data_IF_788288893291
#
_entry.id   IF_788288893291
#
_cell.length_a   1.000
_cell.length_b   1.000
_cell.length_c   1.000
_cell.angle_alpha   90.00
_cell.angle_beta   90.00
_cell.angle_gamma   90.00
#
_symmetry.space_group_name_H-M   'P 1'
#
loop_
_entity.id
_entity.type
_entity.pdbx_description
1 polymer ?
#
# COMPACT_ATOMS: atom_id res chain seq x y z
N UNK A 1 73.09 -5.54 -36.40
CA UNK A 1 73.35 -4.40 -35.33
C UNK A 1 72.25 -5.08 -34.42
N UNK A 2 72.73 -5.34 -33.57
CA UNK A 2 71.83 -6.21 -32.25
C UNK A 2 71.14 -4.92 -31.40
N UNK A 3 70.05 -5.22 -31.17
CA UNK A 3 68.83 -5.16 -30.30
C UNK A 3 68.11 -5.82 -29.47
N UNK A 4 68.67 -6.52 -27.95
CA UNK A 4 68.90 -6.95 -26.90
C UNK A 4 67.23 -6.77 -26.34
N UNK A 5 66.29 -7.60 -26.67
CA UNK A 5 64.95 -7.86 -25.20
C UNK A 5 65.41 -8.28 -24.20
N UNK A 6 65.31 -7.42 -23.42
CA UNK A 6 65.03 -7.66 -22.03
C UNK A 6 63.40 -8.04 -21.59
N UNK A 7 63.33 -9.97 -21.08
CA UNK A 7 62.16 -10.15 -20.63
C UNK A 7 62.55 -10.04 -19.29
N UNK A 8 61.53 -9.08 -18.56
CA UNK A 8 60.92 -9.04 -17.18
C UNK A 8 59.45 -10.12 -16.55
N UNK A 9 59.74 -10.76 -16.41
CA UNK A 9 58.98 -12.25 -15.34
C UNK A 9 57.98 -11.03 -14.06
N UNK A 10 56.95 -10.84 -14.72
CA UNK A 10 55.90 -11.13 -13.78
C UNK A 10 55.41 -11.79 -12.95
N UNK A 11 55.76 -12.18 -11.83
CA UNK A 11 55.47 -13.17 -10.95
C UNK A 11 53.88 -12.72 -10.30
N UNK A 12 53.07 -13.30 -10.96
CA UNK A 12 51.48 -12.90 -10.54
C UNK A 12 51.35 -13.56 -8.95
N UNK A 13 50.92 -12.98 -8.34
CA UNK A 13 50.94 -13.27 -6.78
C UNK A 13 49.09 -13.41 -7.26
N UNK A 14 48.83 -15.09 -6.96
CA UNK A 14 47.31 -15.07 -6.88
C UNK A 14 46.97 -15.34 -5.19
N UNK A 15 46.34 -14.03 -5.15
CA UNK A 15 45.62 -14.03 -4.21
C UNK A 15 44.70 -14.81 -3.96
N UNK A 16 45.04 -16.12 -3.19
CA UNK A 16 43.54 -16.98 -3.02
C UNK A 16 42.28 -16.28 -1.86
N UNK A 17 41.16 -16.14 -2.91
CA UNK A 17 40.17 -15.72 -2.27
C UNK A 17 39.45 -16.91 -1.25
N UNK A 18 39.49 -16.88 -0.56
CA UNK A 18 38.97 -17.87 0.81
C UNK A 18 37.45 -17.69 0.81
N UNK A 19 36.63 -18.54 -0.02
CA UNK A 19 35.09 -18.46 -0.10
C UNK A 19 35.03 -19.25 1.21
N UNK A 20 34.44 -17.39 1.91
CA UNK A 20 33.37 -17.74 3.06
C UNK A 20 32.35 -18.83 3.49
N UNK A 21 32.34 -19.90 4.08
CA UNK A 21 30.97 -20.35 4.05
C UNK A 21 30.24 -20.10 4.41
N UNK A 22 29.16 -19.58 3.30
CA UNK A 22 28.11 -18.68 3.41
C UNK A 22 27.10 -19.77 4.18
N UNK A 23 26.59 -19.81 5.61
CA UNK A 23 25.66 -19.94 6.45
C UNK A 23 24.27 -20.22 5.74
N UNK A 24 23.97 -21.15 5.04
CA UNK A 24 22.53 -21.28 5.05
C UNK A 24 21.55 -21.02 5.69
N UNK A 25 21.18 -20.28 5.93
CA UNK A 25 19.82 -19.30 6.11
C UNK A 25 18.97 -20.78 6.62
N UNK A 26 18.46 -21.26 7.21
CA UNK A 26 17.44 -22.15 7.89
C UNK A 26 16.42 -21.58 7.53
N UNK A 27 15.19 -21.99 6.25
CA UNK A 27 13.56 -21.53 6.18
C UNK A 27 13.07 -21.63 8.09
N UNK A 28 13.22 -20.37 8.34
CA UNK A 28 11.63 -20.41 9.40
C UNK A 28 10.79 -20.85 9.25
N UNK A 29 10.29 -22.03 8.71
CA UNK A 29 8.90 -22.21 9.20
C UNK A 29 7.48 -21.35 9.91
N UNK A 30 7.06 -20.39 9.02
CA UNK A 30 6.23 -19.60 9.87
C UNK A 30 4.88 -20.34 9.60
N UNK A 31 4.69 -20.86 10.81
CA UNK A 31 3.20 -21.62 10.78
C UNK A 31 2.01 -20.39 11.11
N UNK A 32 1.11 -20.52 10.41
CA UNK A 32 0.46 -19.84 10.61
C UNK A 32 -0.61 -19.51 11.84
N UNK A 33 -0.99 -18.64 12.31
CA UNK A 33 -1.38 -18.25 13.43
C UNK A 33 -3.15 -18.63 14.21
N UNK A 34 -2.92 -19.30 13.37
CA UNK A 34 -4.48 -20.09 13.42
C UNK A 34 -4.59 -21.49 13.95
N UNK A 35 -3.08 -22.32 13.58
CA UNK A 35 -2.38 -23.42 14.42
C UNK A 35 -2.16 -22.91 15.63
N UNK A 36 -2.20 -22.53 16.42
CA UNK A 36 -1.47 -22.08 17.53
C UNK A 36 -2.77 -21.95 18.97
N UNK A 37 -4.04 -22.12 18.32
CA UNK A 37 -5.42 -21.73 18.91
C UNK A 37 -5.49 -23.59 19.63
N UNK A 38 -4.84 -23.88 20.99
CA UNK A 38 -4.72 -24.59 22.04
C UNK A 38 -3.57 -25.43 22.54
N UNK A 39 -2.19 -25.18 21.80
CA UNK A 39 -1.20 -25.70 22.69
C UNK A 39 -0.85 -24.37 24.09
N UNK A 40 -1.07 -25.74 24.89
CA UNK A 40 -0.29 -25.07 26.11
C UNK A 40 1.17 -24.71 25.82
N UNK A 41 1.47 -23.08 26.83
CA UNK A 41 2.99 -22.60 26.86
C UNK A 41 3.85 -23.53 27.17
N UNK A 42 3.92 -25.10 27.29
CA UNK A 42 4.73 -26.01 27.80
C UNK A 42 5.67 -26.10 26.87
N UNK A 43 5.48 -25.89 25.08
CA UNK A 43 6.40 -26.23 24.36
C UNK A 43 6.75 -25.21 23.68
N UNK A 44 7.51 -24.48 23.76
CA UNK A 44 8.30 -23.61 23.46
C UNK A 44 9.96 -24.15 22.67
N UNK A 45 10.25 -24.30 21.76
CA UNK A 45 10.99 -24.90 21.28
C UNK A 45 12.48 -24.45 22.19
N UNK A 46 13.66 -24.84 22.90
CA UNK A 46 14.39 -24.14 23.60
C UNK A 46 15.34 -23.25 22.38
N UNK A 47 15.56 -22.58 23.09
CA UNK A 47 16.25 -21.10 21.96
C UNK A 47 16.32 -20.47 21.34
N UNK A 48 14.48 -19.96 21.41
CA UNK A 48 14.02 -18.47 20.86
C UNK A 48 13.89 -17.72 22.41
N UNK A 49 14.90 -17.04 22.72
CA UNK A 49 14.83 -16.29 23.66
C UNK A 49 13.99 -14.82 23.26
N UNK A 50 12.74 -15.00 24.13
CA UNK A 50 11.67 -14.27 23.60
C UNK A 50 12.40 -13.02 24.27
N UNK A 51 12.59 -11.76 23.89
CA UNK A 51 13.15 -10.70 24.59
C UNK A 51 12.33 -9.97 24.83
N UNK A 52 11.56 -10.23 26.53
CA UNK A 52 10.44 -9.43 27.06
C UNK A 52 10.52 -8.08 27.29
N UNK A 53 11.34 -7.21 26.35
CA UNK A 53 11.97 -5.65 26.95
C UNK A 53 10.53 -4.96 25.44
N UNK A 54 8.93 -5.21 26.12
CA UNK A 54 8.24 -4.42 25.17
C UNK A 54 7.29 -3.67 26.04
N UNK A 55 6.45 -2.56 25.94
CA UNK A 55 5.00 -2.11 26.77
C UNK A 55 3.98 -3.29 27.36
N UNK A 56 3.65 -4.18 26.34
CA UNK A 56 3.16 -4.86 26.45
C UNK A 56 3.39 -6.42 26.40
N UNK A 57 3.71 -6.91 27.98
CA UNK A 57 4.43 -7.61 28.65
C UNK A 57 3.13 -9.18 28.32
N UNK A 58 2.10 -8.69 28.50
CA UNK A 58 0.98 -10.24 28.50
C UNK A 58 0.05 -10.37 27.30
N UNK A 59 0.39 -9.12 26.39
CA UNK A 59 -0.55 -9.45 24.99
C UNK A 59 0.44 -9.39 23.92
N UNK A 60 1.94 -9.78 23.53
CA UNK A 60 3.25 -9.80 22.99
C UNK A 60 2.64 -9.11 21.47
N UNK A 61 2.07 -7.99 21.56
CA UNK A 61 1.66 -7.24 20.43
C UNK A 61 2.75 -6.73 19.83
N UNK A 62 3.43 -6.35 18.70
CA UNK A 62 4.34 -5.70 18.10
C UNK A 62 4.18 -4.45 18.12
N UNK A 63 5.08 -3.57 18.72
CA UNK A 63 5.32 -1.95 18.75
C UNK A 63 5.97 -1.48 18.07
N UNK A 64 5.61 -0.66 17.12
CA UNK A 64 6.33 -0.20 15.82
C UNK A 64 8.04 0.60 16.32
N UNK A 65 9.06 0.40 16.00
CA UNK A 65 9.72 1.70 16.21
C UNK A 65 10.08 2.60 15.12
N UNK A 66 10.58 3.75 15.84
CA UNK A 66 11.16 4.89 14.54
C UNK A 66 11.13 4.53 13.52
N UNK A 67 11.87 3.46 12.69
CA UNK A 67 12.27 2.86 11.35
C UNK A 67 11.32 2.47 11.03
N UNK A 68 10.04 2.12 11.67
CA UNK A 68 8.51 1.48 10.32
C UNK A 68 8.29 2.77 9.97
N UNK A 69 8.42 4.02 10.88
CA UNK A 69 7.29 5.08 10.85
C UNK A 69 7.60 6.21 10.21
N UNK A 70 9.32 6.02 9.35
CA UNK A 70 9.30 6.84 8.46
C UNK A 70 9.00 6.68 7.28
N UNK A 71 8.42 7.78 6.68
CA UNK A 71 7.66 8.26 5.53
C UNK A 71 8.94 8.14 4.55
N UNK A 72 10.11 8.44 4.52
CA UNK A 72 10.95 7.85 3.44
C UNK A 72 11.05 6.40 3.12
N UNK A 73 11.15 5.57 4.29
CA UNK A 73 10.99 4.46 3.65
C UNK A 73 10.00 3.33 3.35
N UNK A 74 8.66 4.18 3.21
CA UNK A 74 6.98 3.86 3.20
C UNK A 74 7.42 3.14 1.16
N UNK A 75 6.63 2.57 1.19
CA UNK A 75 6.81 2.00 -0.54
C UNK A 75 6.09 3.04 -1.11
N UNK A 76 6.43 2.76 -2.78
CA UNK A 76 5.28 3.13 -3.22
C UNK A 76 4.47 2.03 -4.56
N UNK A 77 2.80 2.60 -4.02
CA UNK A 77 2.37 1.59 -4.79
C UNK A 77 1.31 2.15 -6.11
N UNK A 78 1.30 1.65 -6.86
CA UNK A 78 0.37 1.86 -8.22
C UNK A 78 -0.89 1.14 -8.32
N UNK A 79 -2.11 1.52 -8.01
CA UNK A 79 -2.79 1.05 -8.41
C UNK A 79 -3.92 1.94 -9.60
N UNK A 80 -4.35 0.86 -10.95
CA UNK A 80 -5.15 1.47 -12.12
C UNK A 80 -6.77 1.17 -11.82
N UNK A 81 -7.62 2.27 -11.54
CA UNK A 81 -8.83 2.03 -11.33
C UNK A 81 -9.54 1.77 -12.65
N UNK A 82 -9.21 1.42 -13.42
CA UNK A 82 -10.28 0.98 -15.34
C UNK A 82 -11.11 -0.08 -14.76
N UNK A 83 -12.25 0.24 -15.17
CA UNK A 83 -13.51 -0.68 -14.85
C UNK A 83 -13.71 -1.04 -13.41
N UNK A 84 -13.01 -0.56 -12.37
CA UNK A 84 -12.98 -0.92 -11.06
C UNK A 84 -14.33 -0.35 -10.56
N UNK A 85 -15.36 -1.03 -9.72
CA UNK A 85 -15.85 -0.69 -8.63
C UNK A 85 -15.26 0.31 -7.40
N UNK A 86 -15.76 1.58 -7.31
CA UNK A 86 -15.41 2.83 -6.85
C UNK A 86 -15.49 2.18 -5.64
N UNK A 87 -16.35 1.31 -4.69
CA UNK A 87 -16.71 0.96 -2.99
C UNK A 87 -15.41 0.34 -2.33
N UNK A 88 -15.45 -0.85 -3.35
CA UNK A 88 -14.68 -2.22 -3.83
C UNK A 88 -13.26 -1.90 -3.83
N UNK A 89 -12.81 -1.22 -4.48
CA UNK A 89 -11.49 0.02 -4.50
C UNK A 89 -10.76 0.68 -3.83
N UNK A 90 -11.83 1.32 -3.14
CA UNK A 90 -11.82 2.37 -1.86
C UNK A 90 -11.40 1.55 -0.85
N UNK A 91 -12.01 0.40 -0.45
CA UNK A 91 -12.15 -0.28 1.02
C UNK A 91 -10.36 -0.88 1.22
N UNK A 92 -10.13 -1.51 0.07
CA UNK A 92 -8.78 -2.02 -0.34
C UNK A 92 -7.97 -1.07 -0.22
N UNK A 93 -8.11 0.19 -0.90
CA UNK A 93 -6.70 0.72 -0.92
C UNK A 93 -6.65 1.82 0.18
N UNK A 94 -8.05 1.81 1.20
CA UNK A 94 -8.30 2.64 2.53
C UNK A 94 -6.97 1.69 3.48
N UNK A 95 -7.41 -0.16 3.04
CA UNK A 95 -6.29 -0.92 4.24
C UNK A 95 -5.07 -0.97 3.89
N UNK A 96 -4.95 -0.58 2.56
CA UNK A 96 -3.06 -0.36 2.28
C UNK A 96 -2.73 1.31 2.71
N UNK A 97 -3.16 2.08 2.87
CA UNK A 97 -3.34 3.59 2.92
C UNK A 97 -3.22 3.39 4.75
N UNK A 98 -4.17 3.04 5.05
CA UNK A 98 -3.82 2.36 6.86
C UNK A 98 -2.41 1.63 7.30
N UNK A 99 -2.31 0.55 6.29
CA UNK A 99 -0.93 -0.33 6.65
C UNK A 99 -1.79 -1.77 7.51
N UNK A 100 -3.19 -1.92 7.42
CA UNK A 100 -3.34 -2.91 7.54
C UNK A 100 -3.00 -4.58 7.32
N UNK A 101 -2.80 -4.39 6.09
CA UNK A 101 -2.22 -5.71 5.36
C UNK A 101 -0.12 -5.87 5.93
N UNK A 102 0.13 -5.23 7.12
CA UNK A 102 1.37 -5.05 7.08
C UNK A 102 1.20 -6.12 8.36
N UNK A 103 2.66 -6.62 9.20
CA UNK A 103 2.24 -7.66 10.32
C UNK A 103 3.02 -6.33 11.47
N UNK A 104 3.72 -5.51 10.88
CA UNK A 104 4.02 -4.42 12.00
C UNK A 104 3.01 -2.96 12.35
N UNK A 105 1.80 -3.04 11.79
CA UNK A 105 0.65 -2.60 12.12
C UNK A 105 0.32 -1.92 13.34
N UNK A 106 0.20 -0.73 13.44
CA UNK A 106 -0.24 0.01 14.97
C UNK A 106 -1.29 0.97 14.52
N UNK A 107 -2.18 0.94 15.55
CA UNK A 107 -3.33 1.98 14.89
C UNK A 107 -3.33 3.16 15.59
N UNK A 108 -2.07 3.60 16.70
CA UNK A 108 -1.67 5.31 16.77
C UNK A 108 -0.23 5.51 15.83
N UNK A 109 0.07 4.89 14.90
CA UNK A 109 1.13 5.23 13.57
C UNK A 109 0.86 4.51 12.27
N UNK A 110 1.53 5.63 11.71
CA UNK A 110 1.16 5.47 9.76
C UNK A 110 2.47 4.92 9.19
N UNK A 111 1.61 3.32 9.19
CA UNK A 111 2.78 2.07 8.83
C UNK A 111 2.21 1.79 7.09
N UNK A 112 1.20 2.17 6.86
CA UNK A 112 0.80 2.17 5.42
C UNK A 112 2.40 2.75 4.04
N UNK A 113 1.77 2.78 3.17
CA UNK A 113 2.05 2.85 2.05
C UNK A 113 1.59 3.85 1.41
N UNK A 114 2.65 4.90 0.36
CA UNK A 114 2.03 5.77 -0.84
C UNK A 114 1.45 5.61 -1.76
N UNK A 115 -0.06 6.17 -2.10
CA UNK A 115 -0.74 5.18 -3.26
C UNK A 115 -0.75 5.99 -4.27
N UNK A 116 -0.90 5.61 -5.34
CA UNK A 116 -1.32 6.61 -6.72
C UNK A 116 -2.17 5.53 -6.81
N UNK A 117 -3.25 6.38 -7.31
CA UNK A 117 -4.61 6.30 -8.41
C UNK A 117 -4.21 6.62 -9.45
N UNK A 118 -4.29 5.83 -10.55
CA UNK A 118 -4.46 6.06 -12.29
C UNK A 118 -5.59 6.12 -12.58
N UNK A 119 -6.27 6.77 -14.08
CA UNK A 119 -7.29 6.37 -14.44
C UNK A 119 -8.51 6.58 -13.58
N UNK A 120 -8.42 7.68 -12.73
CA UNK A 120 -9.92 7.94 -12.04
C UNK A 120 -11.14 8.44 -12.66
N UNK A 121 -11.05 8.68 -14.27
CA UNK A 121 -12.12 9.30 -14.75
C UNK A 121 -12.88 7.71 -15.54
N UNK A 122 -12.44 6.71 -15.40
CA UNK A 122 -12.57 5.35 -15.82
C UNK A 122 -13.05 4.37 -14.49
N UNK A 123 -13.58 5.32 -13.50
CA UNK A 123 -14.13 4.40 -12.37
C UNK A 123 -15.23 3.73 -12.60
N UNK A 124 -16.11 3.21 -11.74
CA UNK A 124 -17.14 2.52 -12.13
C UNK A 124 -18.24 2.96 -10.94
N UNK A 125 -19.61 3.14 -10.98
CA UNK A 125 -20.41 2.70 -9.93
C UNK A 125 -21.56 1.31 -10.12
N UNK A 126 -22.17 1.04 -9.84
CA UNK A 126 -23.08 0.15 -10.18
C UNK A 126 -24.74 0.75 -9.97
N UNK A 127 -25.38 0.16 -10.56
CA UNK A 127 -27.07 0.56 -10.27
C UNK A 127 -27.38 1.96 -10.37
N UNK A 128 -28.16 2.35 -10.72
CA UNK A 128 -28.64 4.32 -10.27
C UNK A 128 -27.98 5.10 -10.23
N UNK A 129 -26.46 4.83 -9.34
CA UNK A 129 -25.30 6.18 -8.61
C UNK A 129 -25.24 6.61 -9.22
N UNK A 130 -24.87 6.51 -10.54
CA UNK A 130 -24.57 7.05 -11.89
C UNK A 130 -25.09 8.35 -11.82
N UNK A 131 -26.76 8.62 -11.90
CA UNK A 131 -27.51 9.70 -11.87
C UNK A 131 -27.78 10.07 -10.85
N UNK A 132 -28.19 9.39 -9.86
CA UNK A 132 -28.65 9.89 -8.48
C UNK A 132 -27.99 10.12 -7.68
N UNK A 133 -26.62 9.28 -7.60
CA UNK A 133 -25.95 10.09 -6.36
C UNK A 133 -25.10 11.47 -6.20
N UNK A 134 -25.71 12.18 -5.14
CA UNK A 134 -25.43 13.40 -4.98
C UNK A 134 -24.35 13.74 -4.13
N UNK A 135 -22.82 14.55 -4.54
CA UNK A 135 -22.18 15.24 -3.78
C UNK A 135 -22.31 16.56 -3.33
N UNK A 136 -22.65 17.04 -2.04
CA UNK A 136 -22.45 18.18 -1.38
C UNK A 136 -21.32 18.46 -1.01
N UNK A 137 -21.12 19.72 -1.28
CA UNK A 137 -20.16 20.83 -1.20
C UNK A 137 -20.62 21.91 -0.27
N UNK A 138 -20.32 22.27 0.85
CA UNK A 138 -20.39 23.24 1.64
C UNK A 138 -19.55 24.32 1.19
N UNK A 139 -19.45 25.80 1.39
CA UNK A 139 -18.68 27.05 1.41
C UNK A 139 -18.29 27.19 2.83
N UNK A 140 -16.82 27.38 3.15
CA UNK A 140 -16.56 27.99 4.13
C UNK A 140 -17.50 29.03 4.95
N UNK A 141 -18.14 30.22 4.35
CA UNK A 141 -18.74 31.30 4.25
C UNK A 141 -20.12 30.69 5.18
N UNK A 142 -20.74 29.65 5.23
CA UNK A 142 -21.91 29.08 6.05
C UNK A 142 -22.80 29.57 5.70
N UNK A 143 -22.72 30.84 4.70
CA UNK A 143 -24.07 31.71 4.35
C UNK A 143 -25.22 30.39 2.95
N UNK A 144 -26.58 30.87 3.95
CA UNK A 144 -27.73 30.36 3.57
C UNK A 144 -27.88 29.94 2.01
N UNK A 145 -28.05 28.89 1.40
CA UNK A 145 -27.84 28.90 -0.12
C UNK A 145 -26.30 28.49 -0.96
N UNK A 146 -25.32 28.80 0.25
CA UNK A 146 -23.69 28.25 -0.47
C UNK A 146 -23.61 26.90 -0.39
N UNK A 147 -24.65 25.96 -0.35
CA UNK A 147 -23.93 24.86 -0.32
C UNK A 147 -24.60 24.28 -2.39
N UNK A 148 -23.32 23.71 -2.33
CA UNK A 148 -23.23 23.16 -4.03
C UNK A 148 -23.46 21.94 -4.26
N UNK A 149 -24.55 21.34 -4.99
CA UNK A 149 -24.68 19.76 -4.82
C UNK A 149 -24.46 19.66 -6.41
N UNK A 150 -23.56 18.61 -6.68
CA UNK A 150 -23.11 17.88 -7.97
C UNK A 150 -23.37 16.77 -8.11
N UNK A 151 -23.95 16.05 -9.36
CA UNK A 151 -24.32 14.44 -9.34
C UNK A 151 -22.87 13.91 -9.56
N UNK A 152 -22.75 12.43 -9.57
CA UNK A 152 -21.88 11.62 -10.04
C UNK A 152 -21.36 11.72 -11.85
N UNK A 153 -22.22 11.99 -11.86
CA UNK A 153 -21.66 12.02 -13.57
C UNK A 153 -21.16 13.84 -13.79
N UNK A 154 -21.68 14.62 -13.47
CA UNK A 154 -21.39 16.04 -13.56
C UNK A 154 -19.53 15.43 -12.87
N UNK A 155 -19.88 15.66 -11.93
CA UNK A 155 -18.26 15.73 -11.22
C UNK A 155 -17.54 14.78 -11.91
N UNK A 156 -17.26 12.93 -12.28
CA UNK A 156 -16.96 12.76 -13.19
C UNK A 156 -16.18 13.29 -14.34
N UNK A 157 -16.75 13.95 -15.26
CA UNK A 157 -16.59 14.97 -15.95
C UNK A 157 -15.30 16.10 -16.03
N UNK A 158 -15.83 16.48 -14.82
CA UNK A 158 -15.18 17.93 -14.53
C UNK A 158 -14.32 17.24 -13.37
N UNK A 159 -14.16 17.05 -12.59
CA UNK A 159 -13.06 16.65 -11.14
C UNK A 159 -13.12 14.95 -10.76
N UNK A 160 -12.81 14.07 -11.95
CA UNK A 160 -13.12 12.87 -11.75
C UNK A 160 -12.14 12.12 -10.26
N UNK A 161 -10.87 12.83 -9.72
CA UNK A 161 -9.51 12.90 -9.04
C UNK A 161 -10.94 12.87 -7.08
N UNK A 162 -11.72 13.55 -7.85
CA UNK A 162 -12.57 14.29 -5.97
C UNK A 162 -13.66 12.96 -5.71
N UNK A 163 -13.74 12.30 -6.47
CA UNK A 163 -14.76 11.18 -6.87
C UNK A 163 -13.73 9.93 -5.43
N UNK A 164 -13.21 9.92 -5.97
CA UNK A 164 -12.05 8.15 -5.61
C UNK A 164 -11.67 9.66 -4.37
N UNK A 165 -11.10 10.00 -4.17
CA UNK A 165 -10.66 10.91 -2.67
C UNK A 165 -11.62 10.92 -1.83
N UNK A 166 -13.19 11.36 -1.79
CA UNK A 166 -14.02 11.09 -1.09
C UNK A 166 -14.65 9.98 -0.75
N UNK A 167 -14.56 9.00 -1.37
CA UNK A 167 -15.24 7.29 -1.24
C UNK A 167 -13.79 7.09 -0.37
N UNK A 168 -12.14 7.25 -0.38
CA UNK A 168 -11.20 7.00 0.73
C UNK A 168 -10.98 7.76 1.54
N UNK A 169 -11.43 8.54 1.54
CA UNK A 169 -11.35 9.77 2.89
C UNK A 169 -12.61 9.18 3.57
N UNK A 170 -13.83 8.92 2.86
CA UNK A 170 -15.51 8.75 3.97
C UNK A 170 -14.30 6.87 4.80
N UNK A 171 -13.63 6.37 4.10
CA UNK A 171 -12.85 4.70 4.80
C UNK A 171 -12.19 5.21 5.34
N UNK A 172 -11.45 6.36 6.06
CA UNK A 172 -10.15 6.48 6.61
C UNK A 172 -10.91 6.41 8.04
N UNK A 173 -10.10 6.63 8.90
CA UNK A 173 -10.38 7.15 10.32
C UNK A 173 -10.52 8.74 10.03
N UNK A 174 -11.21 9.08 10.99
CA UNK A 174 -11.68 10.74 10.97
C UNK A 174 -10.90 11.36 12.17
N UNK A 175 -9.92 10.92 12.57
CA UNK A 175 -8.68 11.46 13.23
C UNK A 175 -7.30 12.64 12.72
N UNK A 176 -6.83 13.08 13.45
CA UNK A 176 -5.39 13.25 12.96
C UNK A 176 -4.65 12.48 12.34
N UNK A 177 -4.33 11.25 13.06
CA UNK A 177 -3.94 10.12 11.88
C UNK A 177 -4.45 10.23 10.41
N UNK A 178 -5.68 10.18 10.33
CA UNK A 178 -6.64 9.43 8.96
C UNK A 178 -6.45 10.61 8.30
N UNK A 179 -6.18 12.06 8.68
CA UNK A 179 -6.04 13.29 7.61
C UNK A 179 -4.19 13.25 7.28
N UNK A 180 -3.25 12.96 8.47
CA UNK A 180 -2.18 12.36 7.82
C UNK A 180 -1.87 11.15 6.54
N UNK A 181 -2.24 9.90 6.69
CA UNK A 181 -2.73 8.81 6.09
C UNK A 181 -3.22 9.28 4.73
N UNK A 182 -4.54 10.43 4.47
CA UNK A 182 -4.77 10.74 3.12
C UNK A 182 -4.12 11.59 2.58
N UNK A 183 -2.94 12.06 2.80
CA UNK A 183 -1.75 12.84 2.47
C UNK A 183 -1.21 11.91 1.62
N UNK A 184 -0.76 10.61 2.10
CA UNK A 184 0.19 9.77 1.39
C UNK A 184 -1.38 9.03 0.27
N UNK A 185 -2.24 9.56 -0.28
CA UNK A 185 -2.86 9.08 -1.12
C UNK A 185 -2.67 10.02 -2.65
N UNK A 186 -2.54 9.76 -3.91
CA UNK A 186 -2.45 10.61 -4.57
C UNK A 186 -3.03 10.05 -6.18
N UNK A 187 -3.95 10.53 -6.31
CA UNK A 187 -4.81 10.27 -7.15
C UNK A 187 -4.74 11.02 -9.03
N UNK A 188 -4.74 10.84 -10.09
CA UNK A 188 -4.53 11.16 -10.89
C UNK A 188 -5.58 10.62 -12.15
N UNK A 189 -6.07 11.58 -12.91
CA UNK A 189 -6.94 11.60 -13.90
C UNK A 189 -7.30 10.44 -14.69
N UNK A 190 -5.39 10.80 -15.51
CA UNK A 190 -5.36 9.21 -16.34
C UNK A 190 -4.07 8.35 -16.12
N UNK A 191 -3.53 7.87 -17.07
CA UNK A 191 -2.18 7.05 -16.84
C UNK A 191 -1.34 7.17 -16.15
N UNK A 192 -1.07 8.76 -17.02
CA UNK A 192 0.18 9.40 -16.57
C UNK A 192 0.70 10.09 -15.05
N UNK A 193 1.92 9.79 -14.21
CA UNK A 193 1.60 10.34 -13.02
C UNK A 193 3.11 10.59 -12.95
N UNK A 194 3.54 11.46 -12.09
CA UNK A 194 5.04 11.93 -11.66
C UNK A 194 6.00 11.63 -10.45
N UNK A 195 5.25 10.70 -10.24
CA UNK A 195 6.04 9.46 -9.68
C UNK A 195 6.88 7.84 -9.85
N UNK A 196 7.06 8.19 -11.21
CA UNK A 196 8.08 7.22 -11.88
C UNK A 196 9.02 6.96 -11.64
N UNK A 197 9.59 8.23 -10.96
CA UNK A 197 10.57 7.61 -10.03
C UNK A 197 11.06 6.88 -8.98
N UNK A 198 9.74 7.32 -8.30
CA UNK A 198 9.83 6.42 -6.74
C UNK A 198 9.96 5.11 -6.94
N UNK A 199 9.75 3.93 -8.49
CA UNK A 199 9.49 2.96 -8.94
C UNK A 199 8.48 2.12 -8.16
N UNK A 200 6.92 2.51 -7.91
CA UNK A 200 5.85 2.68 -7.99
C UNK A 200 5.52 1.00 -8.01
N UNK A 201 5.20 -0.06 -7.21
CA UNK A 201 4.97 -1.42 -7.48
C UNK A 201 3.33 -1.57 -7.94
N UNK A 202 2.94 -2.11 -8.78
CA UNK A 202 1.60 -1.99 -8.87
C UNK A 202 1.05 -3.32 -8.44
N UNK A 203 0.07 -3.19 -7.58
CA UNK A 203 -1.01 -3.94 -6.88
C UNK A 203 -2.60 -3.96 -7.60
N UNK A 204 -2.55 -3.59 -8.77
CA UNK A 204 -3.84 -3.67 -9.25
C UNK A 204 -4.42 -5.45 -9.42
N UNK A 205 -3.57 -6.51 -9.48
CA UNK A 205 -3.79 -7.48 -9.39
C UNK A 205 -4.44 -7.92 -7.87
N UNK A 206 -3.50 -7.92 -7.09
CA UNK A 206 -3.96 -7.86 -5.52
C UNK A 206 -5.29 -7.45 -5.17
N UNK A 207 -5.04 -6.33 -5.58
CA UNK A 207 -6.51 -5.79 -4.88
C UNK A 207 -7.91 -5.85 -5.57
N UNK A 208 -7.74 -7.04 -7.20
CA UNK A 208 -8.76 -7.56 -7.72
C UNK A 208 -8.63 -8.80 -6.93
N UNK A 209 -7.76 -9.45 -6.64
CA UNK A 209 -8.09 -10.66 -5.58
C UNK A 209 -8.91 -10.36 -4.19
N UNK A 210 -8.59 -9.47 -3.46
CA UNK A 210 -8.83 -9.09 -2.39
C UNK A 210 -10.35 -8.72 -2.38
N UNK A 211 -10.66 -7.87 -3.95
CA UNK A 211 -11.87 -7.15 -4.09
C UNK A 211 -12.94 -8.04 -4.48
N UNK A 212 -12.55 -9.39 -3.87
CA UNK A 212 -13.79 -11.01 -4.69
C UNK A 212 -13.67 -10.70 -6.67
N UNK A 213 -12.31 -10.86 -6.78
CA UNK A 213 -12.21 -10.64 -8.21
C UNK A 213 -12.78 -10.17 -9.27
N UNK A 214 -13.77 -11.12 -10.38
CA UNK A 214 -14.40 -10.39 -11.38
C UNK A 214 -15.95 -9.75 -10.44
N UNK A 215 -15.99 -9.95 -9.49
CA UNK A 215 -17.21 -9.22 -9.25
C UNK A 215 -17.08 -7.91 -8.69
N UNK A 216 -15.26 -7.41 -8.96
CA UNK A 216 -15.62 -6.03 -8.60
C UNK A 216 -15.09 -5.18 -10.05
N UNK A 217 -15.37 -6.16 -11.01
CA UNK A 217 -15.51 -5.77 -12.32
C UNK A 217 -16.75 -5.05 -12.66
N UNK A 218 -16.93 -4.48 -13.21
CA UNK A 218 -18.39 -4.09 -14.23
C UNK A 218 -18.41 -4.33 -15.49
N UNK A 219 -18.78 -5.62 -15.83
CA UNK A 219 -19.05 -6.02 -17.48
C UNK A 219 -19.72 -4.62 -17.73
N UNK A 220 -19.50 -3.62 -18.94
CA UNK A 220 -19.79 -2.88 -19.59
C UNK A 220 -21.36 -2.99 -20.09
N UNK A 221 -21.62 -4.33 -20.31
CA UNK A 221 -23.02 -5.21 -21.33
C UNK A 221 -24.13 -4.33 -20.15
N UNK A 222 -24.02 -4.31 -18.88
CA UNK A 222 -24.83 -4.20 -18.08
C UNK A 222 -25.64 -2.65 -17.94
N UNK A 223 -24.67 -1.91 -18.72
CA UNK A 223 -25.34 -0.35 -18.88
C UNK A 223 -26.49 0.21 -20.13
N UNK A 224 -26.61 -1.06 -20.68
CA UNK A 224 -27.68 -0.83 -21.66
C UNK A 224 -29.10 -0.44 -21.11
#
# INVERSE_FOLDING_TARGET
>A
MSALASTSSFIGNTCAFKKSAQKTRKEVLVTPMSALRGRSLQNTPEGISVDKKGADFFNKTYYPKAEDVDNSRKPWVVVDATDLRLGRMASVAATYLRGGNVATYHPSFTTGVNLVVINAEKVVVSGKKFEEKLYRNFSTTGRPGSMKIETFRHLQERLPERIVEKAIKGMLPKNRMGREVFRHLKVYRGSEHPHAAQNPTDITKDLLAKCGGAACLVNLEERK
#
